data_IF_765147052753
#
_entry.id   IF_765147052753
#
_cell.length_a   1.000
_cell.length_b   1.000
_cell.length_c   1.000
_cell.angle_alpha   90.00
_cell.angle_beta   90.00
_cell.angle_gamma   90.00
#
_symmetry.space_group_name_H-M   'P 1'
#
loop_
_entity.id
_entity.type
_entity.pdbx_description
1 polymer ?
#
# COMPACT_ATOMS: atom_id res chain seq x y z
N UNK A 1 -21.48 13.62 -9.41
CA UNK A 1 -21.26 14.19 -10.49
C UNK A 1 -20.34 12.91 -11.44
N UNK A 2 -20.51 12.70 -12.90
CA UNK A 2 -20.23 12.16 -13.39
C UNK A 2 -19.07 12.79 -13.91
N UNK A 3 -17.91 12.69 -13.71
CA UNK A 3 -16.99 13.65 -14.25
C UNK A 3 -16.70 12.57 -16.09
N UNK A 4 -16.17 13.47 -16.60
CA UNK A 4 -16.20 13.08 -18.21
C UNK A 4 -14.41 12.12 -18.05
N UNK A 5 -15.31 11.14 -18.22
CA UNK A 5 -13.85 10.13 -18.70
C UNK A 5 -13.57 9.55 -20.15
N UNK A 6 -12.63 9.99 -20.68
CA UNK A 6 -11.42 9.64 -21.59
C UNK A 6 -11.57 8.14 -21.82
N UNK A 7 -11.83 7.66 -23.13
CA UNK A 7 -11.74 6.57 -23.65
C UNK A 7 -9.71 5.85 -23.43
N UNK A 8 -9.33 5.35 -22.52
CA UNK A 8 -8.45 4.66 -22.12
C UNK A 8 -7.89 3.83 -23.62
N UNK A 9 -6.11 3.66 -23.73
CA UNK A 9 -6.23 2.61 -24.94
C UNK A 9 -4.59 3.00 -24.38
N UNK A 10 -4.28 1.56 -24.56
CA UNK A 10 -2.92 0.91 -24.06
C UNK A 10 -2.30 -0.13 -24.16
N UNK A 11 -1.61 -0.96 -24.37
CA UNK A 11 -0.78 -2.36 -23.78
C UNK A 11 0.25 -2.48 -23.73
N UNK A 12 0.83 -3.32 -23.17
CA UNK A 12 2.55 -4.04 -22.98
C UNK A 12 2.57 -5.59 -23.17
N UNK A 13 3.72 -5.94 -23.34
CA UNK A 13 3.77 -7.61 -23.03
C UNK A 13 4.55 -6.99 -21.91
N UNK A 14 4.85 -8.49 -21.08
CA UNK A 14 5.80 -8.99 -20.31
C UNK A 14 6.12 -10.51 -20.65
N UNK A 15 6.99 -10.76 -19.90
CA UNK A 15 7.88 -11.71 -20.46
C UNK A 15 8.54 -12.53 -19.00
N UNK A 16 8.42 -13.03 -18.69
CA UNK A 16 8.63 -14.06 -17.51
C UNK A 16 9.06 -15.33 -17.19
N UNK A 17 10.04 -15.20 -16.38
CA UNK A 17 10.69 -16.84 -16.52
C UNK A 17 10.97 -17.22 -14.61
N UNK A 18 10.42 -17.86 -14.26
CA UNK A 18 10.78 -18.31 -12.81
C UNK A 18 11.01 -19.65 -11.88
N UNK A 19 11.96 -20.07 -11.30
CA UNK A 19 11.82 -21.19 -10.80
C UNK A 19 11.81 -21.22 -9.17
N UNK A 20 11.21 -22.64 -9.29
CA UNK A 20 10.81 -23.05 -7.28
C UNK A 20 11.44 -24.12 -6.87
N UNK A 21 11.79 -23.88 -6.01
CA UNK A 21 12.67 -25.23 -4.79
C UNK A 21 12.32 -25.60 -3.83
N UNK A 22 11.99 -26.52 -3.49
CA UNK A 22 11.25 -27.35 -2.12
C UNK A 22 12.06 -28.38 -2.26
N UNK A 23 13.13 -28.05 -0.73
CA UNK A 23 13.95 -29.21 -0.23
C UNK A 23 13.71 -29.42 0.98
N UNK A 24 12.68 -30.67 1.03
CA UNK A 24 13.06 -31.28 2.81
C UNK A 24 14.51 -31.74 3.31
N UNK A 25 14.27 -30.83 4.53
CA UNK A 25 16.00 -30.94 5.30
C UNK A 25 16.52 -31.98 6.06
N UNK A 26 14.87 -31.79 6.69
CA UNK A 26 15.60 -33.02 8.17
C UNK A 26 13.37 -33.71 8.29
N UNK A 27 13.58 -35.12 8.63
CA UNK A 27 12.53 -35.54 8.81
C UNK A 27 12.68 -36.61 9.81
N UNK A 28 11.51 -36.69 10.70
CA UNK A 28 11.38 -37.83 12.07
C UNK A 28 12.50 -37.85 12.54
N UNK A 29 13.13 -37.13 13.08
CA UNK A 29 13.62 -36.95 13.94
C UNK A 29 13.20 -36.61 15.37
N UNK A 30 13.78 -36.56 16.37
CA UNK A 30 13.37 -36.69 17.75
C UNK A 30 13.15 -35.13 18.36
N UNK A 31 13.95 -34.28 17.65
CA UNK A 31 13.48 -33.13 17.79
C UNK A 31 13.72 -32.00 16.44
N UNK A 32 12.80 -33.03 15.35
CA UNK A 32 12.47 -32.25 14.34
C UNK A 32 11.90 -33.33 13.09
N UNK A 33 10.70 -33.07 13.64
CA UNK A 33 9.56 -33.88 12.51
C UNK A 33 9.58 -33.78 11.00
N UNK A 34 10.06 -32.37 10.90
CA UNK A 34 10.37 -32.01 9.66
C UNK A 34 10.86 -30.60 10.04
N UNK A 35 11.69 -30.83 9.04
CA UNK A 35 12.10 -29.36 8.33
C UNK A 35 12.23 -28.69 6.88
N UNK A 36 11.54 -28.36 6.28
CA UNK A 36 11.58 -28.19 5.29
C UNK A 36 12.10 -26.17 4.41
N UNK A 37 12.73 -26.48 3.66
CA UNK A 37 13.48 -24.79 3.14
C UNK A 37 13.03 -24.82 1.71
N UNK A 38 11.83 -23.45 1.38
CA UNK A 38 11.41 -23.43 0.39
C UNK A 38 11.89 -21.98 -0.46
N UNK A 39 12.51 -21.93 -1.70
CA UNK A 39 13.17 -20.97 -2.35
C UNK A 39 12.31 -20.56 -3.84
N UNK A 40 12.20 -19.03 -4.29
CA UNK A 40 11.56 -18.95 -5.55
C UNK A 40 12.08 -17.65 -5.81
N UNK A 41 12.25 -18.12 -7.35
CA UNK A 41 12.93 -16.61 -8.07
C UNK A 41 11.96 -16.18 -9.41
N UNK A 42 11.64 -15.14 -9.39
CA UNK A 42 10.97 -14.74 -10.51
C UNK A 42 11.77 -13.70 -11.39
N UNK A 43 11.92 -13.59 -12.81
CA UNK A 43 12.36 -12.32 -13.40
C UNK A 43 11.59 -12.59 -14.26
N UNK A 44 10.81 -10.51 -13.87
CA UNK A 44 9.98 -10.47 -15.33
C UNK A 44 10.77 -9.16 -15.90
N UNK A 45 9.83 -9.02 -17.02
CA UNK A 45 10.67 -8.23 -18.32
C UNK A 45 9.45 -7.44 -19.31
N UNK A 46 9.10 -6.26 -18.70
CA UNK A 46 7.80 -5.94 -19.09
C UNK A 46 8.27 -4.36 -20.23
N UNK A 47 7.43 -4.66 -21.58
CA UNK A 47 7.58 -3.42 -22.02
C UNK A 47 7.34 -2.21 -22.22
N UNK A 48 7.19 -1.58 -21.13
CA UNK A 48 6.92 -0.43 -20.59
C UNK A 48 7.72 0.16 -19.50
N UNK A 49 6.86 1.61 -19.07
CA UNK A 49 7.64 1.73 -18.19
C UNK A 49 8.15 0.87 -16.72
N UNK A 50 7.58 -0.08 -16.66
CA UNK A 50 8.00 -1.18 -15.42
C UNK A 50 9.71 -1.86 -15.84
N UNK A 51 10.18 -1.90 -17.11
CA UNK A 51 10.85 -2.70 -16.77
C UNK A 51 11.54 -3.62 -17.14
N UNK A 52 12.22 -4.36 -16.12
CA UNK A 52 12.44 -5.46 -15.32
C UNK A 52 13.06 -5.54 -14.38
N UNK A 53 12.16 -6.91 -13.54
CA UNK A 53 12.39 -6.87 -12.04
C UNK A 53 12.84 -7.89 -11.72
N UNK A 54 13.53 -8.40 -10.29
CA UNK A 54 13.33 -10.05 -10.14
C UNK A 54 12.26 -9.55 -8.66
N UNK A 55 11.79 -10.80 -8.68
CA UNK A 55 11.55 -11.05 -7.23
C UNK A 55 12.15 -12.53 -6.30
N UNK A 56 12.01 -12.47 -5.57
CA UNK A 56 12.45 -13.71 -4.91
C UNK A 56 11.69 -14.06 -3.23
N UNK A 57 11.88 -15.21 -2.95
CA UNK A 57 11.23 -16.08 -1.57
C UNK A 57 11.65 -16.69 -0.87
N UNK A 58 11.53 -16.58 0.26
CA UNK A 58 12.68 -17.81 1.01
C UNK A 58 11.96 -17.84 1.87
N UNK A 59 11.60 -19.23 2.27
CA UNK A 59 10.72 -20.10 3.38
C UNK A 59 10.85 -21.49 3.82
N UNK A 60 11.14 -21.32 5.35
CA UNK A 60 11.44 -22.14 6.73
C UNK A 60 10.12 -23.01 7.38
N UNK A 61 10.05 -24.17 7.18
CA UNK A 61 8.67 -24.40 7.53
C UNK A 61 9.16 -25.43 8.66
N UNK A 62 8.81 -25.89 10.12
CA UNK A 62 9.88 -26.25 11.18
C UNK A 62 8.84 -27.04 11.97
N UNK A 63 8.77 -28.20 12.13
CA UNK A 63 7.71 -28.51 12.93
C UNK A 63 8.95 -29.99 13.86
N UNK A 64 9.32 -29.21 15.17
CA UNK A 64 10.25 -29.95 16.19
C UNK A 64 9.25 -30.87 16.86
N UNK A 65 8.19 -31.02 16.80
CA UNK A 65 6.99 -31.73 17.51
C UNK A 65 5.99 -32.19 16.97
N UNK A 66 5.21 -32.76 16.85
CA UNK A 66 4.05 -32.88 16.06
C UNK A 66 3.00 -31.79 16.23
N UNK A 67 2.62 -31.42 17.70
CA UNK A 67 1.63 -30.20 18.23
C UNK A 67 2.18 -28.83 17.69
N UNK A 68 3.63 -28.87 17.54
CA UNK A 68 4.22 -27.25 17.24
C UNK A 68 4.67 -27.30 15.78
N UNK A 69 4.37 -26.13 14.95
CA UNK A 69 4.36 -26.31 14.02
C UNK A 69 5.19 -24.56 13.63
N UNK A 70 6.60 -24.28 13.20
CA UNK A 70 6.94 -23.08 13.38
C UNK A 70 7.08 -22.36 11.55
N UNK A 71 7.08 -21.26 11.36
CA UNK A 71 7.15 -21.08 9.48
C UNK A 71 7.85 -19.52 9.81
N UNK A 72 8.42 -19.30 9.03
CA UNK A 72 9.10 -17.71 8.26
C UNK A 72 8.94 -18.06 7.25
N UNK A 73 8.61 -16.96 6.13
CA UNK A 73 8.57 -16.55 5.03
C UNK A 73 9.07 -14.46 4.75
N UNK A 74 10.36 -14.70 4.07
CA UNK A 74 10.54 -13.69 3.45
C UNK A 74 9.87 -13.38 2.23
N UNK A 75 9.80 -12.55 1.34
CA UNK A 75 9.64 -11.78 0.01
C UNK A 75 9.72 -10.70 -0.35
N UNK A 76 10.00 -10.52 -1.62
CA UNK A 76 9.81 -9.47 -2.37
C UNK A 76 8.70 -9.52 -3.27
N UNK A 77 7.90 -8.52 -3.61
CA UNK A 77 6.99 -8.38 -3.97
C UNK A 77 6.77 -7.00 -5.38
N UNK A 78 6.55 -7.30 -6.49
CA UNK A 78 6.57 -6.12 -7.48
C UNK A 78 4.74 -5.66 -8.15
N UNK A 79 4.44 -4.51 -8.16
CA UNK A 79 3.47 -4.55 -9.27
C UNK A 79 3.78 -3.08 -10.22
N UNK A 80 3.42 -4.39 -11.22
CA UNK A 80 3.51 -2.97 -12.75
C UNK A 80 2.59 -1.92 -12.50
N UNK A 81 2.08 -0.74 -13.26
CA UNK A 81 1.27 0.21 -13.28
C UNK A 81 0.78 -0.53 -14.48
N UNK A 82 -0.97 -0.49 -14.45
CA UNK A 82 -1.65 -0.61 -14.86
C UNK A 82 -2.10 0.27 -15.85
N UNK A 83 -2.98 -0.37 -16.90
CA UNK A 83 -3.22 0.55 -18.18
C UNK A 83 -3.69 1.94 -18.15
N UNK A 84 -4.77 1.84 -17.32
CA UNK A 84 -5.52 3.10 -16.94
C UNK A 84 -4.43 3.87 -16.10
N UNK A 85 -3.04 3.42 -15.50
CA UNK A 85 -2.35 4.41 -14.34
C UNK A 85 -1.12 5.17 -15.88
N UNK A 86 -1.06 4.68 -16.30
CA UNK A 86 -0.02 5.06 -17.58
C UNK A 86 -0.71 5.70 -19.00
N UNK A 87 -1.84 5.10 -19.08
CA UNK A 87 -2.42 5.81 -20.58
C UNK A 87 -3.88 6.37 -20.30
N UNK A 88 -3.81 6.51 -19.25
CA UNK A 88 -5.63 6.82 -18.74
C UNK A 88 -5.76 8.58 -19.26
N UNK A 89 -6.64 8.60 -19.39
CA UNK A 89 -6.91 10.04 -20.08
C UNK A 89 -7.27 11.23 -18.31
N UNK A 90 -7.24 12.39 -18.88
CA UNK A 90 -7.75 13.05 -17.44
C UNK A 90 -8.84 13.29 -17.37
N UNK A 91 -9.33 13.03 -15.62
CA UNK A 91 -11.01 13.32 -15.32
C UNK A 91 -11.04 14.10 -14.16
N UNK A 92 -11.98 14.77 -14.45
CA UNK A 92 -12.08 15.44 -12.95
C UNK A 92 -12.15 14.70 -12.16
N UNK A 93 -12.18 15.53 -10.92
CA UNK A 93 -11.95 14.82 -9.49
C UNK A 93 -12.47 15.89 -8.41
N UNK A 94 -13.03 15.51 -7.42
CA UNK A 94 -13.35 16.68 -6.01
C UNK A 94 -13.02 16.32 -5.30
N UNK A 95 -10.90 15.27 -4.37
CA UNK A 95 -11.07 14.95 -3.15
C UNK A 95 -11.19 15.55 -2.39
N UNK A 96 -11.49 14.96 -1.25
CA UNK A 96 -11.34 15.80 0.36
C UNK A 96 -10.58 16.33 0.60
N UNK A 97 -10.23 17.36 1.15
CA UNK A 97 -9.56 18.56 1.23
C UNK A 97 -9.89 19.99 1.32
N UNK A 98 -8.95 20.80 2.06
CA UNK A 98 -9.24 22.23 2.29
C UNK A 98 -7.79 23.07 1.81
N UNK A 99 -8.24 24.14 0.95
CA UNK A 99 -7.11 24.84 0.80
C UNK A 99 -6.69 25.53 2.07
N UNK A 100 -5.36 25.79 2.36
CA UNK A 100 -4.44 26.31 3.32
C UNK A 100 -4.68 27.35 3.53
N UNK A 101 -5.53 28.60 2.33
CA UNK A 101 -5.30 29.63 2.68
C UNK A 101 -6.80 30.04 2.73
N UNK A 102 -7.72 29.06 3.73
CA UNK A 102 -9.14 29.28 4.03
C UNK A 102 -8.63 30.40 5.52
N UNK A 103 -9.51 31.20 5.33
CA UNK A 103 -9.53 32.33 6.72
C UNK A 103 -8.15 32.29 7.36
N UNK A 104 -7.02 32.29 6.86
CA UNK A 104 -5.98 32.16 7.00
C UNK A 104 -5.15 31.88 8.34
N UNK A 105 -6.15 30.38 8.83
CA UNK A 105 -6.38 29.78 10.15
C UNK A 105 -4.94 28.89 10.12
N UNK A 106 -4.11 28.77 9.17
CA UNK A 106 -3.09 27.51 9.02
C UNK A 106 -2.12 27.69 9.90
N UNK A 107 -1.73 26.35 11.01
CA UNK A 107 -0.83 26.40 11.85
C UNK A 107 0.65 27.18 11.62
N UNK A 108 1.15 26.95 10.09
CA UNK A 108 2.33 27.04 9.70
C UNK A 108 2.17 28.57 9.09
N UNK A 109 3.05 29.39 9.56
CA UNK A 109 2.89 31.35 9.79
C UNK A 109 3.29 31.44 8.69
N UNK A 110 4.07 30.31 7.96
CA UNK A 110 4.88 31.15 6.35
C UNK A 110 3.79 30.71 5.54
N UNK A 111 3.05 29.39 5.76
CA UNK A 111 1.47 29.45 4.92
C UNK A 111 1.34 30.35 4.88
N UNK A 112 0.33 30.99 5.91
CA UNK A 112 -0.08 32.22 5.78
C UNK A 112 0.13 33.50 5.44
N UNK A 113 1.57 33.35 5.82
CA UNK A 113 2.30 34.79 4.77
C UNK A 113 2.16 34.34 3.38
N UNK A 114 2.54 33.32 2.77
CA UNK A 114 2.45 32.90 1.54
C UNK A 114 1.22 33.14 1.32
N UNK A 115 -0.40 32.81 1.72
CA UNK A 115 -1.68 33.08 1.47
C UNK A 115 -1.63 35.13 1.40
N UNK A 116 -1.12 35.85 2.31
CA UNK A 116 -1.49 36.92 2.11
C UNK A 116 -0.70 37.92 0.78
N UNK A 117 0.12 37.51 0.87
CA UNK A 117 0.85 37.80 -0.50
C UNK A 117 0.64 37.30 -1.89
N UNK A 118 -0.23 36.25 -2.06
CA UNK A 118 -1.73 36.27 -2.84
C UNK A 118 -2.54 37.63 -2.86
N UNK A 119 -2.53 38.36 -1.90
CA UNK A 119 -4.32 39.09 -1.46
C UNK A 119 -5.52 38.47 -0.60
N UNK A 120 -4.88 37.39 -0.11
CA UNK A 120 -5.73 37.02 0.35
C UNK A 120 -6.24 37.37 1.95
N UNK A 121 -7.10 37.61 2.43
CA UNK A 121 -7.34 37.92 4.27
C UNK A 121 -8.21 36.94 4.57
N UNK A 122 -8.64 37.02 6.14
CA UNK A 122 -9.03 36.33 6.85
C UNK A 122 -10.45 35.77 6.35
N UNK A 123 -11.21 36.79 5.30
CA UNK A 123 -12.50 37.05 5.11
C UNK A 123 -12.68 35.60 3.90
N UNK A 124 -11.24 34.80 3.56
CA UNK A 124 -11.49 34.14 2.26
C UNK A 124 -12.00 32.79 2.70
N UNK A 125 -13.16 32.41 2.30
CA UNK A 125 -13.61 31.36 2.60
C UNK A 125 -13.32 30.37 1.52
N UNK A 126 -12.49 30.20 1.31
CA UNK A 126 -11.67 29.25 -0.03
C UNK A 126 -12.61 28.02 -0.24
N UNK A 127 -12.51 27.08 -0.67
CA UNK A 127 -12.60 25.94 -0.74
C UNK A 127 -12.64 24.81 0.52
N UNK A 128 -13.57 24.45 1.27
CA UNK A 128 -13.70 23.27 2.33
C UNK A 128 -14.66 22.03 1.92
N UNK A 129 -13.68 20.81 2.16
CA UNK A 129 -14.34 19.76 2.23
C UNK A 129 -13.89 19.13 0.87
N UNK A 130 -13.95 19.47 -0.34
CA UNK A 130 -13.40 19.39 -1.51
C UNK A 130 -13.06 19.86 -2.52
N UNK A 131 -11.85 19.49 -3.15
CA UNK A 131 -11.28 20.31 -3.70
C UNK A 131 -11.03 19.85 -5.25
N UNK A 132 -11.46 20.98 -6.38
CA UNK A 132 -11.54 20.97 -7.74
C UNK A 132 -10.17 20.01 -8.54
N UNK A 133 -10.33 19.12 -8.68
CA UNK A 133 -8.56 18.85 -9.51
C UNK A 133 -8.97 18.15 -10.77
N UNK A 134 -8.13 18.44 -11.43
CA UNK A 134 -7.68 17.51 -12.55
C UNK A 134 -6.80 16.37 -12.97
N UNK A 135 -7.26 15.12 -12.70
CA UNK A 135 -6.41 13.91 -12.02
C UNK A 135 -5.81 13.40 -13.93
N UNK A 136 -4.59 12.93 -13.93
CA UNK A 136 -4.25 12.52 -15.30
C UNK A 136 -3.64 10.95 -14.75
N UNK A 137 -3.42 10.49 -15.91
CA UNK A 137 -2.33 9.14 -15.48
C UNK A 137 -0.80 9.81 -15.80
N UNK A 138 0.25 8.47 -16.04
CA UNK A 138 1.72 8.90 -16.08
C UNK A 138 2.26 7.96 -16.66
N UNK A 139 2.80 7.87 -17.97
CA UNK A 139 3.66 7.16 -18.98
C UNK A 139 4.71 6.71 -18.04
N UNK A 140 5.28 7.78 -17.09
CA UNK A 140 6.71 7.43 -16.64
C UNK A 140 6.85 6.40 -15.06
N UNK A 141 5.27 5.88 -14.95
CA UNK A 141 5.22 5.57 -13.65
C UNK A 141 6.33 4.40 -13.41
N UNK A 142 6.93 3.46 -12.28
CA UNK A 142 7.84 3.16 -11.83
C UNK A 142 7.12 1.69 -11.16
N UNK A 143 7.59 0.31 -11.49
CA UNK A 143 6.88 -0.32 -10.39
C UNK A 143 6.73 0.08 -9.21
N UNK A 144 5.78 -0.26 -8.51
CA UNK A 144 5.58 -0.64 -6.81
C UNK A 144 6.41 -1.75 -6.15
N UNK A 145 7.17 -1.79 -5.38
CA UNK A 145 8.21 -3.24 -4.83
C UNK A 145 7.64 -3.33 -3.43
N UNK A 146 7.54 -4.57 -3.20
CA UNK A 146 7.24 -4.64 -1.47
C UNK A 146 8.10 -5.57 -0.79
N UNK A 147 8.31 -5.63 0.56
CA UNK A 147 9.17 -6.78 1.24
C UNK A 147 8.09 -6.88 1.99
N UNK A 148 7.93 -8.80 2.31
CA UNK A 148 7.35 -9.13 3.10
C UNK A 148 7.69 -10.38 4.31
N UNK A 149 7.70 -10.04 5.27
CA UNK A 149 8.02 -10.81 6.04
C UNK A 149 6.67 -11.26 6.97
N UNK A 150 6.63 -12.77 7.51
CA UNK A 150 6.00 -13.48 8.20
C UNK A 150 6.31 -14.67 9.09
N UNK A 151 6.19 -14.31 10.31
CA UNK A 151 6.47 -15.35 10.95
C UNK A 151 5.44 -15.93 12.00
N UNK A 152 4.89 -17.38 11.72
CA UNK A 152 4.10 -18.18 12.20
C UNK A 152 4.12 -19.13 13.11
N UNK A 153 3.27 -19.57 14.10
CA UNK A 153 3.22 -20.66 14.93
C UNK A 153 1.52 -21.08 14.60
N UNK A 154 1.78 -22.75 14.45
CA UNK A 154 1.14 -23.56 14.78
C UNK A 154 0.86 -24.41 16.00
N UNK A 155 -0.09 -24.39 16.38
CA UNK A 155 -0.26 -25.29 17.55
C UNK A 155 -1.57 -25.86 17.73
N UNK A 156 -0.99 -27.27 17.39
CA UNK A 156 -2.08 -28.45 17.48
C UNK A 156 -2.16 -29.74 18.42
N UNK A 157 -2.70 -29.42 19.88
CA UNK A 157 -2.39 -30.22 20.89
C UNK A 157 -3.01 -31.88 20.92
N UNK A 158 -1.90 -32.70 21.29
CA UNK A 158 -2.49 -34.12 20.91
C UNK A 158 -3.51 -34.83 21.80
N UNK A 159 -3.01 -33.71 23.28
CA UNK A 159 -4.05 -33.70 24.33
C UNK A 159 -5.52 -33.01 23.87
N UNK A 160 -5.61 -32.30 22.91
CA UNK A 160 -6.67 -31.82 22.44
C UNK A 160 -6.98 -31.84 21.11
N UNK A 161 -6.90 -32.96 19.88
CA UNK A 161 -6.65 -33.27 19.16
C UNK A 161 -7.49 -32.63 17.72
N UNK A 162 -8.52 -32.09 19.08
CA UNK A 162 -9.83 -31.07 17.90
C UNK A 162 -9.09 -29.63 17.91
N UNK A 163 -8.60 -28.78 18.71
CA UNK A 163 -8.23 -27.76 19.00
C UNK A 163 -7.07 -27.19 18.34
N UNK A 164 -7.36 -26.38 16.92
CA UNK A 164 -6.32 -25.37 16.58
C UNK A 164 -6.30 -24.58 16.53
N UNK A 165 -4.97 -23.91 17.05
CA UNK A 165 -4.37 -22.28 17.06
C UNK A 165 -3.72 -22.08 16.16
N UNK A 166 -3.35 -20.77 15.93
CA UNK A 166 -2.51 -19.79 15.11
C UNK A 166 -1.92 -18.98 15.32
N UNK A 167 -0.68 -18.10 15.34
CA UNK A 167 -0.59 -16.72 15.80
C UNK A 167 0.39 -16.90 14.55
N UNK A 168 0.22 -15.82 13.50
CA UNK A 168 1.27 -15.15 12.51
C UNK A 168 1.37 -13.69 12.39
N UNK A 169 2.91 -13.12 13.17
CA UNK A 169 3.19 -11.89 12.72
C UNK A 169 3.70 -11.97 11.55
N UNK A 170 3.15 -10.57 11.35
CA UNK A 170 3.22 -9.91 9.59
C UNK A 170 3.80 -8.90 9.95
N UNK A 171 5.10 -8.20 8.81
CA UNK A 171 5.06 -7.22 8.64
C UNK A 171 5.22 -6.84 6.26
N UNK A 172 4.42 -5.73 6.12
CA UNK A 172 4.41 -5.60 5.08
C UNK A 172 5.29 -3.73 4.78
N UNK A 173 6.25 -3.98 3.75
CA UNK A 173 6.67 -2.58 3.13
C UNK A 173 6.30 -2.60 1.49
N UNK A 174 5.97 -1.62 1.15
CA UNK A 174 5.48 -0.80 -0.32
C UNK A 174 6.22 0.24 -0.48
N UNK A 175 7.28 0.31 -1.42
CA UNK A 175 7.82 1.63 -1.91
C UNK A 175 7.54 1.77 -2.86
N UNK A 176 7.86 2.88 -3.48
CA UNK A 176 7.37 3.43 -4.93
C UNK A 176 5.87 3.27 -5.00
N UNK A 177 4.82 3.51 -4.25
CA UNK A 177 3.45 3.23 -4.36
C UNK A 177 3.19 4.23 -4.85
N UNK A 178 2.19 3.81 -6.65
CA UNK A 178 1.34 4.65 -7.30
C UNK A 178 0.44 5.57 -6.76
N UNK A 179 0.24 7.17 -6.60
CA UNK A 179 -1.00 7.36 -5.96
C UNK A 179 -0.88 9.30 -6.45
N UNK A 180 -1.71 9.95 -6.31
CA UNK A 180 -1.59 11.35 -6.21
C UNK A 180 -1.61 11.89 -5.32
N UNK A 181 -0.75 12.73 -4.82
CA UNK A 181 -0.36 14.05 -4.45
C UNK A 181 -1.56 14.33 -3.46
N UNK A 182 -1.68 14.47 -2.07
CA UNK A 182 -2.86 15.09 -1.44
C UNK A 182 -3.25 16.31 -1.58
N UNK A 183 -4.60 17.20 -2.17
CA UNK A 183 -4.62 18.57 -3.03
C UNK A 183 -4.27 19.32 -1.89
N UNK A 184 -4.71 19.09 -0.83
CA UNK A 184 -4.39 20.01 0.80
C UNK A 184 -2.62 20.41 0.49
N UNK A 185 -2.12 18.90 0.62
CA UNK A 185 -0.66 18.75 0.84
C UNK A 185 -0.07 19.68 -0.18
N UNK A 186 -0.41 19.24 -1.79
CA UNK A 186 -0.02 20.12 -2.93
C UNK A 186 -0.12 21.51 -2.67
N UNK A 187 -1.01 22.00 -2.24
CA UNK A 187 -1.59 23.04 -2.37
C UNK A 187 -0.35 23.73 -1.16
N UNK A 188 0.00 22.77 -0.07
CA UNK A 188 0.44 23.89 1.14
C UNK A 188 1.93 23.46 0.37
N UNK A 189 2.59 22.26 -0.02
CA UNK A 189 4.03 22.42 -0.70
C UNK A 189 4.20 23.78 -1.52
N UNK A 190 2.80 23.99 -2.70
CA UNK A 190 3.63 25.07 -3.63
C UNK A 190 3.57 26.73 -2.76
N UNK A 191 2.53 26.61 -1.80
CA UNK A 191 2.83 27.78 -0.88
C UNK A 191 4.58 28.19 -0.44
N UNK A 192 4.69 27.30 0.23
CA UNK A 192 6.31 27.09 0.84
C UNK A 192 7.19 26.92 -0.05
N UNK A 193 6.70 26.61 -1.68
CA UNK A 193 8.39 26.34 -2.47
C UNK A 193 7.14 27.22 -4.17
N UNK A 194 7.03 27.67 -4.03
CA UNK A 194 6.59 28.37 -5.19
C UNK A 194 7.07 27.64 -7.01
N UNK A 195 8.04 27.95 -6.83
CA UNK A 195 9.19 26.77 -7.88
C UNK A 195 8.99 25.79 -7.93
N UNK A 196 8.52 24.76 -6.98
CA UNK A 196 8.47 23.69 -6.65
C UNK A 196 7.81 22.77 -7.86
N UNK A 197 8.16 21.39 -8.29
CA UNK A 197 7.59 20.96 -9.48
C UNK A 197 6.47 21.04 -9.09
N UNK A 198 5.49 21.13 -10.33
CA UNK A 198 4.36 21.00 -11.13
C UNK A 198 3.06 21.97 -10.16
N UNK A 199 3.93 23.06 -9.67
CA UNK A 199 3.56 24.35 -8.93
C UNK A 199 2.39 25.61 -9.61
N UNK A 200 3.15 25.55 -11.03
CA UNK A 200 2.25 26.38 -12.37
C UNK A 200 0.86 25.27 -12.82
N UNK A 201 0.64 24.36 -12.31
CA UNK A 201 -0.57 23.40 -12.45
C UNK A 201 -1.47 23.91 -11.57
N UNK A 202 -1.06 25.06 -10.69
CA UNK A 202 -2.34 25.09 -9.87
C UNK A 202 -2.89 26.82 -10.66
N UNK A 203 -4.70 26.61 -10.65
CA UNK A 203 -5.09 27.78 -11.36
C UNK A 203 -5.53 28.85 -10.27
N UNK A 204 -5.60 29.97 -9.86
CA UNK A 204 -6.11 31.10 -9.07
C UNK A 204 -6.29 32.46 -9.92
N UNK A 205 -7.55 32.70 -9.71
CA UNK A 205 -7.77 33.94 -10.14
C UNK A 205 -7.09 35.07 -10.39
N UNK A 206 -6.85 36.40 -10.59
CA UNK A 206 -6.10 37.24 -10.36
C UNK A 206 -6.16 38.00 -8.97
N UNK A 207 -7.52 37.44 -8.12
CA UNK A 207 -7.51 37.93 -6.66
C UNK A 207 -7.44 36.77 -5.35
N UNK A 208 -5.90 35.82 -6.24
CA UNK A 208 -5.50 34.69 -5.57
C UNK A 208 -6.79 33.83 -5.08
N UNK A 209 -7.80 33.95 -5.64
CA UNK A 209 -8.94 32.79 -5.67
C UNK A 209 -8.39 31.88 -5.91
N UNK A 210 -8.37 30.58 -4.97
CA UNK A 210 -8.05 29.11 -5.94
C UNK A 210 -9.77 29.10 -6.94
N UNK A 211 -9.02 28.14 -7.84
CA UNK A 211 -10.08 27.63 -9.05
C UNK A 211 -10.20 25.82 -9.48
N UNK A 212 -9.05 25.68 -9.39
CA UNK A 212 -8.38 24.03 -9.83
C UNK A 212 -7.39 23.81 -9.41
N UNK A 213 -6.69 22.85 -9.71
CA UNK A 213 -5.41 21.95 -9.82
C UNK A 213 -5.13 20.92 -10.79
N UNK A 214 -4.55 20.92 -11.65
CA UNK A 214 -3.40 19.61 -12.43
C UNK A 214 -2.84 18.40 -11.33
N UNK A 215 -3.37 17.64 -10.84
CA UNK A 215 -2.63 16.29 -10.52
C UNK A 215 -2.07 15.42 -11.33
N UNK A 216 -1.13 14.39 -11.47
CA UNK A 216 -0.77 13.38 -11.68
C UNK A 216 -0.24 12.40 -11.03
N UNK A 217 -0.58 11.27 -11.35
CA UNK A 217 -0.08 9.93 -10.85
C UNK A 217 1.30 10.01 -10.46
N UNK A 218 1.63 9.41 -9.53
CA UNK A 218 3.33 9.53 -8.81
C UNK A 218 3.72 8.73 -8.41
N UNK A 219 5.26 7.88 -8.21
CA UNK A 219 5.34 7.11 -7.30
C UNK A 219 5.88 7.55 -6.05
N UNK A 220 5.01 7.93 -4.96
CA UNK A 220 5.13 9.01 -4.07
C UNK A 220 5.44 8.20 -2.18
N UNK A 221 4.85 6.91 -2.66
CA UNK A 221 4.37 6.63 -1.19
C UNK A 221 4.91 5.56 -0.46
N UNK A 222 5.45 5.55 1.06
CA UNK A 222 5.94 4.47 1.22
C UNK A 222 4.81 4.05 2.15
N UNK A 223 4.57 3.00 2.22
CA UNK A 223 2.95 2.11 3.02
C UNK A 223 3.87 1.48 3.68
N UNK A 224 3.55 0.71 5.05
CA UNK A 224 3.96 0.15 5.76
C UNK A 224 3.35 -0.24 6.73
N UNK A 225 2.68 -1.54 7.04
CA UNK A 225 1.74 -2.31 7.97
C UNK A 225 2.22 -3.47 8.72
N UNK A 226 2.12 -3.63 9.55
CA UNK A 226 2.37 -4.48 10.35
C UNK A 226 1.46 -5.18 11.58
N UNK A 227 1.51 -6.41 12.25
CA UNK A 227 0.61 -6.92 13.17
C UNK A 227 0.62 -8.14 13.66
N UNK A 228 -0.37 -8.53 14.32
CA UNK A 228 -0.34 -10.19 14.49
C UNK A 228 -2.20 -10.33 14.37
N UNK A 229 -1.98 -11.66 13.52
CA UNK A 229 -3.01 -12.22 13.77
C UNK A 229 -3.15 -13.63 14.49
N UNK A 230 -4.42 -13.79 15.27
CA UNK A 230 -4.43 -15.00 15.77
C UNK A 230 -5.73 -15.38 15.51
N UNK A 231 -5.51 -16.95 15.40
CA UNK A 231 -6.90 -17.57 15.29
C UNK A 231 -7.27 -18.74 15.83
N UNK A 232 -8.13 -19.26 16.41
CA UNK A 232 -8.38 -20.34 17.23
C UNK A 232 -9.72 -21.07 16.72
N UNK A 233 -9.78 -22.81 16.92
CA UNK A 233 -11.31 -23.77 16.28
C UNK A 233 -10.92 -24.63 17.17
N UNK A 234 -12.17 -24.80 17.54
CA UNK A 234 -12.51 -26.03 18.17
C UNK A 234 -13.45 -27.27 17.64
N UNK A 235 -13.42 -28.22 17.19
CA UNK A 235 -14.54 -29.03 16.99
C UNK A 235 -14.90 -29.91 17.65
N UNK A 236 -16.00 -30.11 17.92
CA UNK A 236 -17.34 -30.49 18.89
C UNK A 236 -17.75 -31.63 18.37
N UNK A 237 -17.56 -32.89 18.49
CA UNK A 237 -18.41 -34.11 17.89
C UNK A 237 -20.00 -34.03 19.02
N UNK A 238 -21.27 -34.18 18.26
CA UNK A 238 -22.32 -34.14 18.84
C UNK A 238 -23.03 -36.56 18.79
N UNK A 239 -24.09 -36.60 19.93
CA UNK A 239 -24.01 -37.82 19.90
C UNK A 239 -24.59 -38.51 18.25
N UNK A 240 -24.99 -38.08 17.57
CA UNK A 240 -25.09 -37.91 16.02
C UNK A 240 -23.55 -37.70 14.93
N UNK A 241 -23.69 -38.54 13.73
CA UNK A 241 -22.43 -38.20 12.83
C UNK A 241 -22.45 -36.71 12.62
N UNK A 242 -22.58 -35.36 13.79
CA UNK A 242 -22.74 -34.14 12.86
C UNK A 242 -21.63 -33.79 13.91
N UNK A 243 -20.77 -32.39 13.76
CA UNK A 243 -19.34 -32.24 14.01
C UNK A 243 -20.23 -30.39 14.20
N UNK A 244 -19.86 -30.20 15.43
CA UNK A 244 -19.63 -28.55 15.32
C UNK A 244 -18.81 -27.78 15.79
N UNK A 245 -17.91 -27.05 14.67
CA UNK A 245 -16.73 -26.34 14.56
C UNK A 245 -16.83 -24.66 15.16
N UNK A 246 -16.74 -24.35 16.52
CA UNK A 246 -16.35 -23.16 16.87
C UNK A 246 -15.04 -22.32 16.54
N UNK A 247 -15.28 -21.05 16.04
CA UNK A 247 -13.70 -20.51 15.94
C UNK A 247 -13.94 -18.97 16.26
N UNK A 248 -13.04 -18.67 16.25
CA UNK A 248 -12.34 -16.98 16.42
C UNK A 248 -11.12 -16.53 16.01
N UNK A 249 -11.60 -15.31 15.23
CA UNK A 249 -10.04 -14.85 14.49
C UNK A 249 -9.86 -13.40 14.64
N UNK A 250 -9.17 -13.40 15.14
CA UNK A 250 -8.44 -11.79 15.25
C UNK A 250 -7.17 -10.97 14.94
N UNK A 251 -7.02 -9.49 14.01
CA UNK A 251 -5.19 -9.00 13.84
C UNK A 251 -5.49 -7.81 15.04
N UNK A 252 -4.50 -7.55 15.21
CA UNK A 252 -4.12 -6.90 15.85
C UNK A 252 -3.55 -6.05 14.77
N UNK A 253 -3.56 -4.84 14.81
CA UNK A 253 -2.77 -3.90 13.95
C UNK A 253 -1.93 -2.86 14.79
N UNK A 254 -0.36 -3.49 14.68
CA UNK A 254 0.47 -2.74 15.16
C UNK A 254 1.06 -1.26 14.47
N UNK A 255 0.88 -1.33 13.20
CA UNK A 255 0.86 -0.65 12.31
C UNK A 255 0.74 -0.13 11.23
N UNK A 256 0.09 0.96 10.77
CA UNK A 256 -0.37 1.58 9.48
C UNK A 256 0.38 3.04 9.50
N UNK A 257 1.14 3.06 8.34
CA UNK A 257 1.54 4.03 8.21
C UNK A 257 1.42 4.16 6.74
N UNK A 258 1.42 5.46 6.22
CA UNK A 258 1.63 5.60 4.75
C UNK A 258 2.52 7.48 5.04
N UNK A 259 3.27 7.45 3.89
CA UNK A 259 3.95 8.76 4.21
C UNK A 259 3.56 8.99 2.31
N UNK A 260 3.21 10.06 2.15
CA UNK A 260 2.88 10.62 0.66
C UNK A 260 4.38 11.80 0.53
N UNK A 261 5.29 10.98 0.05
CA UNK A 261 6.66 11.98 -0.31
C UNK A 261 7.72 11.68 0.74
N UNK A 262 9.07 11.32 0.44
CA UNK A 262 10.13 10.76 1.15
C UNK A 262 10.39 11.17 2.18
N UNK A 263 9.93 13.09 2.02
CA UNK A 263 10.49 14.12 2.95
C UNK A 263 8.97 14.26 3.98
N UNK A 264 8.09 13.92 4.07
CA UNK A 264 6.87 14.00 4.83
C UNK A 264 7.20 13.78 5.73
N UNK A 265 6.91 14.53 7.41
CA UNK A 265 7.00 14.21 8.67
C UNK A 265 5.80 13.56 9.11
#
# INVERSE_FOLDING_TARGET
SNGNSFPTHGRYDVHEAYAELRAPLLSNLAWARQLDLSLAVRRSEYSNSAGSATTCKVGIDYAPIEDLRLRAVYGTGLRAPSIPELFGGTIEQFPSGDDPCRGLSNPNPQIVAACQALGLTAAYAGTGGQIRTSDSSNPTLRPEESKNLTLGLVFTPSALPRLRTAVDYFSIEVTDAIDYESASGFLSRCLLDPAGANCSQIRRSSAGIFDSMHRSLLNLSLVETSGVDFSAQYAFDLPNPSTITVGAQTTYLARLERRVAPDSP
#
